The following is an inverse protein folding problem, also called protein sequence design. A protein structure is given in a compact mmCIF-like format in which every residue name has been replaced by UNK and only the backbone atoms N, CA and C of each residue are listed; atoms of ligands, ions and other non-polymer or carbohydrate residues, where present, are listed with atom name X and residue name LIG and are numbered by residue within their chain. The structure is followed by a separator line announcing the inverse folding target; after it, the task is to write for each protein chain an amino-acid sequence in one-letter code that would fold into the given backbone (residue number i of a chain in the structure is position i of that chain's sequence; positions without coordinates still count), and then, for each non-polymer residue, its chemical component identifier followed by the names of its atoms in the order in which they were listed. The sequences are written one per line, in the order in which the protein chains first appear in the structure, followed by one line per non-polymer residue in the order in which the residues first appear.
data_IF_930418459498
#
_entry.id   IF_930418459498
#
_cell.length_a   1.000
_cell.length_b   1.000
_cell.length_c   1.000
_cell.angle_alpha   90.00
_cell.angle_beta   90.00
_cell.angle_gamma   90.00
#
_symmetry.space_group_name_H-M   'P 1'
#
loop_
_entity.id
_entity.type
_entity.pdbx_description
1 polymer ?
#
# COMPACT_ATOMS: atom_id res chain seq x y z
N UNK A 1 14.82 -39.91 31.38
CA UNK A 1 15.15 -38.90 31.95
C UNK A 1 15.79 -37.50 31.78
N UNK A 2 15.52 -36.39 30.88
CA UNK A 2 16.37 -35.51 30.53
C UNK A 2 15.21 -33.83 30.71
N UNK A 3 15.18 -33.29 31.24
CA UNK A 3 13.78 -32.14 31.72
C UNK A 3 13.42 -31.38 30.65
N UNK A 4 11.86 -31.69 30.47
CA UNK A 4 11.87 -30.12 29.77
C UNK A 4 11.44 -29.16 30.64
N UNK A 5 12.66 -28.20 30.13
CA UNK A 5 12.52 -26.74 31.41
C UNK A 5 11.10 -25.95 31.22
N UNK A 6 10.74 -25.11 31.97
CA UNK A 6 9.32 -24.98 32.12
C UNK A 6 8.82 -23.68 31.43
N UNK A 7 7.32 -24.22 31.23
CA UNK A 7 6.65 -23.07 30.75
C UNK A 7 7.54 -21.90 30.28
N UNK A 8 7.94 -21.41 28.83
CA UNK A 8 8.01 -20.29 28.09
C UNK A 8 6.55 -19.58 28.07
N UNK A 9 6.44 -19.07 29.32
CA UNK A 9 4.63 -17.49 29.15
C UNK A 9 4.95 -17.16 27.86
N UNK A 10 4.56 -17.03 26.61
CA UNK A 10 4.16 -16.53 25.39
C UNK A 10 3.27 -15.61 26.42
N UNK A 11 4.39 -13.82 25.92
CA UNK A 11 3.27 -12.82 26.47
C UNK A 11 2.13 -12.95 26.06
N UNK A 12 0.96 -12.35 26.35
CA UNK A 12 -0.50 -12.33 25.82
C UNK A 12 -0.44 -11.54 24.45
N UNK A 13 -0.84 -12.47 23.14
CA UNK A 13 -0.65 -11.56 22.25
C UNK A 13 -1.27 -10.26 22.17
N UNK A 14 -0.05 -9.47 21.58
CA UNK A 14 -0.55 -8.02 21.47
C UNK A 14 -1.61 -7.80 20.32
N UNK A 15 -1.58 -8.97 19.38
CA UNK A 15 -2.70 -8.79 18.28
C UNK A 15 -3.75 -9.71 19.01
N UNK A 16 -4.86 -9.22 18.51
CA UNK A 16 -6.46 -9.70 18.80
C UNK A 16 -6.65 -10.20 17.28
N UNK A 17 -6.94 -11.87 17.22
CA UNK A 17 -7.29 -12.84 16.10
C UNK A 17 -8.34 -12.05 15.15
N UNK A 18 -8.89 -11.32 15.62
CA UNK A 18 -10.00 -10.29 14.95
C UNK A 18 -8.80 -8.71 14.28
N UNK A 19 -7.86 -8.62 14.39
CA UNK A 19 -6.82 -7.44 14.09
C UNK A 19 -6.59 -7.64 12.57
N UNK A 20 -6.60 -6.38 12.17
CA UNK A 20 -6.66 -5.86 10.80
C UNK A 20 -5.10 -6.01 10.85
N UNK A 21 -4.43 -5.69 11.63
CA UNK A 21 -2.93 -5.59 11.39
C UNK A 21 -1.93 -6.55 11.24
N UNK A 22 -2.64 -7.53 11.45
CA UNK A 22 -1.81 -9.43 11.33
C UNK A 22 -2.85 -10.41 11.17
N UNK A 23 -2.31 -11.23 10.08
CA UNK A 23 -3.22 -12.21 9.63
C UNK A 23 -3.27 -12.50 8.21
N UNK A 24 -4.21 -13.10 7.77
CA UNK A 24 -4.73 -13.51 6.66
C UNK A 24 -5.33 -12.80 5.45
N UNK A 25 -4.75 -12.51 4.30
CA UNK A 25 -6.17 -11.82 3.34
C UNK A 25 -6.05 -12.66 2.20
N UNK A 26 -7.79 -12.55 1.61
CA UNK A 26 -7.82 -13.21 0.48
C UNK A 26 -8.16 -11.65 -0.36
N UNK A 27 -7.18 -10.95 -1.39
CA UNK A 27 -7.55 -10.24 -2.53
C UNK A 27 -8.20 -11.17 -4.02
N UNK A 28 -8.81 -9.72 -4.43
CA UNK A 28 -9.56 -10.52 -5.47
C UNK A 28 -8.79 -9.16 -6.63
N UNK A 29 -8.03 -9.44 -7.51
CA UNK A 29 -7.75 -8.48 -8.58
C UNK A 29 -9.23 -7.86 -9.22
N UNK A 30 -9.46 -6.66 -9.54
CA UNK A 30 -10.73 -6.13 -10.32
C UNK A 30 -10.34 -5.82 -11.67
N UNK A 31 -10.69 -7.00 -12.13
CA UNK A 31 -11.37 -7.33 -14.13
C UNK A 31 -10.72 -8.62 -14.03
N UNK A 32 -9.94 -9.52 -13.20
CA UNK A 32 -9.51 -10.77 -12.74
C UNK A 32 -10.47 -11.82 -12.29
N UNK A 33 -10.58 -12.96 -12.30
CA UNK A 33 -10.99 -14.30 -11.83
C UNK A 33 -9.90 -14.74 -10.88
N UNK A 34 -8.48 -13.91 -10.85
CA UNK A 34 -7.69 -14.54 -9.91
C UNK A 34 -7.81 -13.91 -8.54
N UNK A 35 -7.52 -14.67 -7.58
CA UNK A 35 -7.43 -14.52 -6.39
C UNK A 35 -6.15 -14.22 -5.80
N UNK A 36 -5.53 -13.94 -4.88
CA UNK A 36 -4.41 -14.16 -4.12
C UNK A 36 -4.53 -13.98 -2.65
N UNK A 37 -3.92 -14.74 -1.99
CA UNK A 37 -3.47 -14.92 -0.95
C UNK A 37 -2.77 -14.38 -0.09
N UNK A 38 -2.78 -13.45 1.23
CA UNK A 38 -1.56 -12.80 1.79
C UNK A 38 -1.34 -12.77 3.30
N UNK A 39 0.05 -13.47 3.77
CA UNK A 39 0.34 -12.73 5.21
C UNK A 39 0.70 -11.76 5.58
N UNK A 40 -0.14 -10.91 6.01
CA UNK A 40 0.12 -9.79 6.75
C UNK A 40 1.11 -9.42 8.26
N UNK A 41 2.00 -9.15 8.23
CA UNK A 41 3.25 -9.49 9.14
C UNK A 41 3.26 -7.80 9.19
N UNK A 42 2.64 -7.12 10.85
CA UNK A 42 2.83 -6.67 11.01
C UNK A 42 4.37 -6.00 11.62
N UNK A 43 4.77 -4.39 11.42
CA UNK A 43 5.83 -3.81 11.68
C UNK A 43 5.86 -4.32 13.21
N UNK A 44 7.51 -4.31 13.60
CA UNK A 44 8.17 -4.72 14.47
C UNK A 44 8.89 -4.00 15.57
N UNK A 45 9.08 -3.20 16.63
CA UNK A 45 9.50 -1.87 17.03
C UNK A 45 10.49 -2.51 18.35
N UNK A 46 11.14 -3.42 18.19
CA UNK A 46 12.45 -3.83 19.05
C UNK A 46 13.50 -3.41 19.16
N UNK A 47 13.36 -2.63 18.71
CA UNK A 47 14.59 -1.25 18.50
C UNK A 47 15.77 -1.54 17.43
N UNK A 48 16.73 -0.78 17.54
CA UNK A 48 17.87 -0.55 16.45
C UNK A 48 19.02 -1.66 16.79
N UNK A 49 18.72 -2.19 17.76
CA UNK A 49 20.21 -3.03 18.37
C UNK A 49 19.01 -4.70 18.58
N UNK A 50 18.11 -4.86 18.19
CA UNK A 50 17.26 -6.27 18.02
C UNK A 50 18.05 -6.74 17.19
N UNK A 51 18.12 -8.17 17.35
CA UNK A 51 19.02 -9.14 16.93
C UNK A 51 17.57 -10.61 16.79
N UNK A 52 17.53 -11.11 15.63
CA UNK A 52 16.41 -12.22 15.04
C UNK A 52 16.19 -11.79 13.63
N UNK A 53 15.26 -13.14 13.50
CA UNK A 53 15.01 -13.43 12.12
C UNK A 53 13.76 -14.31 11.98
N UNK A 54 13.00 -14.00 11.39
CA UNK A 54 11.77 -14.85 11.43
C UNK A 54 11.94 -15.29 9.49
N UNK A 55 11.38 -17.05 9.77
CA UNK A 55 11.77 -17.24 8.71
C UNK A 55 10.12 -17.95 8.28
N UNK A 56 9.51 -18.24 7.10
CA UNK A 56 8.27 -18.82 6.54
C UNK A 56 9.06 -19.85 5.60
N UNK A 57 7.97 -20.71 5.86
CA UNK A 57 8.33 -21.50 4.87
C UNK A 57 6.82 -21.88 4.43
N UNK A 58 6.51 -21.62 2.96
CA UNK A 58 4.94 -21.86 2.25
C UNK A 58 4.90 -22.81 0.78
N UNK A 59 4.03 -23.04 0.44
CA UNK A 59 3.84 -23.30 -0.93
C UNK A 59 4.60 -22.83 -1.88
N UNK A 60 5.04 -21.17 -2.15
CA UNK A 60 5.40 -20.25 -2.84
C UNK A 60 6.79 -20.62 -2.31
N UNK A 61 7.80 -21.14 -1.41
CA UNK A 61 8.55 -21.82 -0.71
C UNK A 61 9.34 -20.76 0.36
N UNK A 62 10.75 -20.53 0.26
CA UNK A 62 11.15 -20.35 1.94
C UNK A 62 11.53 -18.29 1.77
N UNK A 63 11.26 -17.75 2.78
CA UNK A 63 11.49 -16.57 3.05
C UNK A 63 12.04 -16.27 4.76
N UNK A 64 13.17 -15.20 4.25
CA UNK A 64 13.49 -14.90 5.81
C UNK A 64 13.65 -13.57 5.48
N UNK A 65 12.86 -13.01 7.30
CA UNK A 65 13.06 -11.66 7.44
C UNK A 65 14.00 -11.27 8.30
N UNK A 66 14.93 -10.27 8.32
CA UNK A 66 15.62 -9.62 9.90
C UNK A 66 14.74 -9.13 9.90
N UNK A 67 15.44 -8.37 11.67
CA UNK A 67 14.08 -7.51 12.18
C UNK A 67 14.23 -6.25 11.26
N UNK A 68 15.31 -5.63 11.05
CA UNK A 68 14.95 -4.74 9.91
C UNK A 68 14.66 -4.80 8.63
N UNK A 69 14.35 -5.69 8.43
CA UNK A 69 13.10 -5.65 7.30
C UNK A 69 11.46 -5.51 7.64
N UNK A 70 11.25 -5.71 9.04
CA UNK A 70 10.13 -5.86 9.89
C UNK A 70 9.97 -4.07 10.12
N UNK A 71 10.87 -3.10 10.10
CA UNK A 71 10.37 -1.76 10.41
C UNK A 71 9.24 -1.65 9.97
N UNK A 72 8.47 -2.04 9.04
CA UNK A 72 7.30 -1.89 8.40
C UNK A 72 6.54 -2.90 7.94
N UNK A 73 5.23 -2.80 7.97
CA UNK A 73 4.50 -3.75 7.59
C UNK A 73 4.68 -4.81 6.28
N UNK A 74 4.97 -5.97 6.21
CA UNK A 74 5.22 -7.19 5.18
C UNK A 74 4.02 -7.80 4.60
N UNK A 75 3.56 -7.62 3.23
CA UNK A 75 2.84 -8.80 2.82
C UNK A 75 3.62 -10.01 1.88
N UNK A 76 3.52 -10.71 2.50
CA UNK A 76 3.67 -12.46 2.25
C UNK A 76 3.06 -12.95 1.29
N UNK A 77 3.16 -13.46 -0.03
CA UNK A 77 2.04 -14.16 -0.68
C UNK A 77 2.57 -15.53 -0.48
N UNK A 78 1.06 -15.73 -0.45
CA UNK A 78 0.72 -17.40 0.05
C UNK A 78 0.53 -18.19 -1.42
N UNK A 79 0.28 -19.60 -0.99
CA UNK A 79 -0.62 -20.39 -2.24
C UNK A 79 -1.57 -21.32 -1.15
N UNK A 80 -2.61 -21.51 -1.13
CA UNK A 80 -3.05 -22.18 -0.42
C UNK A 80 -2.84 -23.67 -0.35
N UNK A 81 -2.83 -24.19 0.75
CA UNK A 81 -2.22 -25.52 0.93
C UNK A 81 -2.53 -26.01 2.72
N UNK A 82 -2.26 -27.26 3.07
CA UNK A 82 -2.42 -27.63 4.60
C UNK A 82 -1.46 -28.19 5.03
N UNK A 83 -0.77 -27.50 5.46
CA UNK A 83 -0.47 -26.98 6.45
C UNK A 83 -0.23 -25.13 5.41
N UNK A 84 -0.56 -24.10 5.25
CA UNK A 84 -0.30 -23.02 5.37
C UNK A 84 0.72 -22.41 4.92
N UNK A 85 1.78 -22.51 5.98
CA UNK A 85 2.62 -22.47 6.44
C UNK A 85 3.56 -23.17 7.42
N UNK A 86 5.01 -23.02 7.78
CA UNK A 86 5.81 -23.25 8.92
C UNK A 86 6.39 -21.97 9.09
N UNK A 87 6.06 -21.56 10.43
CA UNK A 87 6.95 -19.96 10.52
C UNK A 87 7.99 -20.22 11.97
N UNK A 88 8.97 -20.21 11.60
CA UNK A 88 9.98 -20.34 13.13
C UNK A 88 10.68 -18.81 13.61
N UNK A 89 10.32 -18.61 14.55
CA UNK A 89 11.21 -17.04 14.78
C UNK A 89 12.47 -17.20 15.81
N UNK A 90 13.43 -16.62 15.32
CA UNK A 90 14.98 -16.48 16.63
C UNK A 90 14.75 -15.12 16.95
N UNK A 91 15.85 -15.42 18.32
CA UNK A 91 16.05 -14.27 18.92
C UNK A 91 14.86 -13.52 19.54
N UNK A 92 15.00 -11.94 19.32
CA UNK A 92 13.99 -11.37 19.81
C UNK A 92 12.22 -11.34 18.97
N UNK A 93 12.54 -12.01 17.55
CA UNK A 93 10.97 -12.48 17.18
C UNK A 93 10.58 -13.08 16.96
N UNK A 94 10.75 -14.38 18.14
CA UNK A 94 9.96 -15.61 18.70
C UNK A 94 8.91 -15.15 18.78
N UNK A 95 8.13 -14.19 19.92
CA UNK A 95 7.27 -13.76 19.79
C UNK A 95 6.07 -13.52 18.58
N UNK A 96 6.32 -12.74 17.73
CA UNK A 96 6.15 -12.20 16.69
C UNK A 96 5.43 -13.61 15.50
N UNK A 97 6.91 -14.84 15.47
CA UNK A 97 6.76 -15.80 14.73
C UNK A 97 5.37 -16.45 15.80
N UNK A 98 5.28 -17.04 16.99
CA UNK A 98 4.42 -17.73 17.59
C UNK A 98 3.14 -16.88 17.15
N UNK A 99 2.77 -15.64 17.04
CA UNK A 99 1.87 -14.93 16.81
C UNK A 99 1.31 -15.58 15.45
N UNK A 100 1.98 -15.05 14.44
CA UNK A 100 2.33 -15.52 13.02
C UNK A 100 1.31 -16.90 12.72
N UNK A 101 2.10 -17.82 13.79
CA UNK A 101 1.82 -19.51 13.75
C UNK A 101 0.51 -19.29 14.09
N UNK A 102 -0.25 -19.10 14.95
CA UNK A 102 -2.08 -18.69 15.39
C UNK A 102 -2.31 -18.08 14.22
N UNK A 103 -2.24 -17.21 13.40
CA UNK A 103 -2.82 -16.66 13.18
C UNK A 103 -2.92 -17.58 11.44
N UNK A 104 -1.84 -18.44 11.09
CA UNK A 104 -1.83 -19.11 9.47
C UNK A 104 -2.40 -21.03 10.85
N UNK A 105 -2.49 -21.37 11.57
CA UNK A 105 -2.86 -22.22 12.21
C UNK A 105 -4.38 -22.70 11.50
N UNK A 106 -5.54 -21.54 11.85
CA UNK A 106 -6.60 -21.53 11.72
C UNK A 106 -7.08 -22.15 9.61
N UNK A 107 -6.06 -21.85 9.31
CA UNK A 107 -6.53 -22.40 8.02
C UNK A 107 -6.21 -23.88 7.30
N UNK A 108 -7.49 -24.19 6.99
CA UNK A 108 -7.81 -25.94 6.99
C UNK A 108 -7.89 -26.43 5.85
N UNK A 109 -8.12 -27.39 5.26
CA UNK A 109 -8.76 -28.03 3.84
C UNK A 109 -10.23 -27.54 3.41
N UNK A 110 -10.86 -27.34 4.64
CA UNK A 110 -12.17 -27.05 5.02
C UNK A 110 -12.62 -25.83 4.65
N UNK A 111 -13.81 -24.96 4.10
CA UNK A 111 -14.38 -23.76 4.42
C UNK A 111 -13.98 -22.70 5.30
N UNK A 112 -12.70 -22.10 4.24
CA UNK A 112 -12.01 -20.86 4.92
C UNK A 112 -12.83 -19.85 4.70
N UNK A 113 -13.75 -19.02 5.55
CA UNK A 113 -13.83 -17.78 5.42
C UNK A 113 -13.41 -16.52 5.14
N UNK A 114 -13.38 -15.69 4.11
CA UNK A 114 -12.94 -14.19 4.13
C UNK A 114 -14.03 -13.26 3.92
N UNK A 115 -13.99 -11.63 4.54
CA UNK A 115 -14.64 -11.24 4.20
C UNK A 115 -14.66 -10.87 2.64
N UNK A 116 -15.28 -10.19 1.99
CA UNK A 116 -15.64 -9.79 0.24
C UNK A 116 -15.85 -9.14 0.32
N UNK A 117 -15.07 -7.78 0.76
CA UNK A 117 -15.08 -6.11 0.12
C UNK A 117 -14.42 -6.28 -1.22
N UNK A 118 -14.76 -4.75 -1.73
CA UNK A 118 -14.27 -4.22 -2.92
C UNK A 118 -12.88 -4.91 -3.35
N UNK A 119 -11.69 -4.81 -2.66
CA UNK A 119 -10.26 -4.91 -2.97
C UNK A 119 -10.03 -6.41 -1.98
N UNK A 120 -10.81 -6.98 -0.96
CA UNK A 120 -10.47 -8.30 -0.59
C UNK A 120 -10.75 -8.14 0.92
N UNK A 121 -10.49 -9.35 1.80
CA UNK A 121 -10.96 -9.27 3.26
C UNK A 121 -9.97 -10.08 4.31
N UNK A 122 -10.23 -9.81 5.02
CA UNK A 122 -9.31 -10.72 6.23
C UNK A 122 -10.55 -12.16 6.39
N UNK A 123 -9.41 -12.67 7.02
CA UNK A 123 -9.55 -14.35 7.18
C UNK A 123 -10.69 -13.95 8.37
N UNK A 124 -11.65 -15.20 8.41
CA UNK A 124 -12.39 -14.65 9.71
C UNK A 124 -11.95 -16.90 10.31
N UNK A 125 -11.92 -16.68 11.81
CA UNK A 125 -11.28 -17.82 12.37
C UNK A 125 -13.00 -18.37 12.76
N UNK A 126 -12.94 -19.63 12.51
CA UNK A 126 -14.12 -20.61 13.33
C UNK A 126 -15.03 -20.05 14.48
N UNK A 127 -13.99 -19.24 15.47
CA UNK A 127 -14.65 -18.65 17.08
C UNK A 127 -15.19 -17.61 16.57
N UNK A 128 -15.25 -16.82 15.54
CA UNK A 128 -15.22 -15.27 15.26
C UNK A 128 -16.94 -15.93 14.43
N UNK A 129 -17.79 -14.61 14.76
CA UNK A 129 -19.00 -14.27 14.20
C UNK A 129 -19.23 -13.65 12.75
N UNK A 130 -20.15 -14.07 11.91
CA UNK A 130 -20.27 -13.68 10.44
C UNK A 130 -21.72 -12.62 11.01
N UNK A 131 -21.96 -11.52 10.01
CA UNK A 131 -22.65 -10.67 10.15
C UNK A 131 -23.73 -10.54 9.33
N UNK A 132 -24.51 -10.21 9.45
CA UNK A 132 -26.02 -9.98 8.87
C UNK A 132 -25.76 -8.72 7.82
N UNK A 133 -26.00 -9.13 7.01
CA UNK A 133 -25.76 -8.05 5.31
C UNK A 133 -24.55 -7.91 5.25
N UNK A 134 -22.94 -8.92 5.46
CA UNK A 134 -22.12 -8.89 4.63
C UNK A 134 -22.05 -9.88 3.83
N UNK A 135 -20.87 -9.85 2.98
CA UNK A 135 -20.73 -10.79 1.47
C UNK A 135 -18.83 -11.08 2.12
N UNK A 136 -19.37 -12.60 1.75
CA UNK A 136 -18.30 -13.30 2.02
C UNK A 136 -17.40 -13.75 0.83
N UNK A 137 -16.15 -14.45 0.74
CA UNK A 137 -15.59 -15.62 0.03
C UNK A 137 -14.99 -16.73 0.68
N UNK A 138 -15.51 -17.89 0.10
CA UNK A 138 -15.54 -19.28 1.13
C UNK A 138 -13.87 -20.03 -0.47
N UNK A 139 -12.96 -20.89 0.61
CA UNK A 139 -11.96 -21.52 0.15
C UNK A 139 -11.93 -22.66 0.76
N UNK A 140 -11.84 -23.49 -0.39
CA UNK A 140 -12.33 -24.92 0.31
C UNK A 140 -11.55 -26.14 -0.53
N UNK A 141 -10.62 -27.15 -0.28
CA UNK A 141 -9.81 -28.11 -0.97
C UNK A 141 -10.99 -28.88 -1.50
N UNK A 142 -12.40 -29.47 -1.05
CA UNK A 142 -13.17 -30.02 -1.52
C UNK A 142 -14.21 -29.53 -2.27
N UNK A 143 -14.99 -29.95 -3.01
CA UNK A 143 -16.11 -28.92 -3.76
C UNK A 143 -17.62 -28.83 -2.64
N UNK A 144 -18.06 -27.76 -2.50
CA UNK A 144 -18.59 -27.53 -1.47
C UNK A 144 -20.19 -27.19 -2.07
N UNK A 145 -21.49 -27.58 -1.76
CA UNK A 145 -22.99 -27.53 -2.25
C UNK A 145 -23.44 -27.32 -0.83
N UNK A 146 -24.13 -25.62 -1.27
CA UNK A 146 -25.30 -25.75 0.29
C UNK A 146 -26.51 -26.50 -0.40
N UNK A 147 -27.28 -27.00 0.48
CA UNK A 147 -28.87 -27.45 0.00
C UNK A 147 -29.35 -26.11 -0.76
N UNK A 148 -30.29 -26.75 -2.18
CA UNK A 148 -30.63 -25.65 -3.08
C UNK A 148 -31.40 -24.54 -2.25
N UNK A 149 -31.98 -24.79 -1.48
CA UNK A 149 -32.77 -23.44 -0.83
C UNK A 149 -31.82 -22.49 0.42
N UNK A 150 -30.79 -23.24 0.90
CA UNK A 150 -29.80 -22.41 1.62
C UNK A 150 -28.50 -21.64 0.26
N UNK A 151 -28.18 -21.92 0.01
CA UNK A 151 -28.04 -21.39 -1.64
C UNK A 151 -28.30 -20.78 -2.21
N UNK A 152 -29.78 -20.57 -2.49
CA UNK A 152 -30.49 -19.62 -2.89
C UNK A 152 -30.57 -18.05 -1.89
N UNK A 153 -30.47 -18.51 -0.71
CA UNK A 153 -30.41 -17.62 0.85
C UNK A 153 -29.37 -16.79 0.61
N UNK A 154 -28.48 -17.52 0.46
CA UNK A 154 -26.90 -17.01 0.34
C UNK A 154 -26.21 -16.42 -0.43
N UNK A 155 -27.55 -16.60 -2.14
CA UNK A 155 -26.28 -16.08 -3.50
C UNK A 155 -25.16 -16.90 -3.58
N UNK A 156 -25.31 -17.84 -3.34
CA UNK A 156 -23.91 -18.95 -3.93
C UNK A 156 -23.30 -18.81 -5.05
N UNK A 157 -21.90 -18.69 -5.58
CA UNK A 157 -22.29 -18.32 -6.65
C UNK A 157 -20.18 -18.88 -6.61
N UNK A 158 -20.36 -20.11 -7.34
CA UNK A 158 -18.91 -21.06 -7.64
C UNK A 158 -18.14 -19.75 -8.17
N UNK A 159 -16.99 -19.33 -8.19
CA UNK A 159 -15.98 -18.34 -8.53
C UNK A 159 -14.63 -19.24 -9.46
N UNK A 160 -14.83 -20.38 -9.22
CA UNK A 160 -13.56 -21.49 -9.52
C UNK A 160 -12.55 -21.96 -9.00
N UNK A 161 -11.91 -22.35 -9.48
CA UNK A 161 -10.69 -22.68 -8.89
C UNK A 161 -9.20 -21.84 -8.61
N UNK A 162 -8.86 -21.71 -7.32
CA UNK A 162 -7.89 -20.80 -6.76
C UNK A 162 -6.73 -21.99 -6.37
N UNK A 163 -5.12 -22.20 -7.05
CA UNK A 163 -4.40 -22.71 -6.87
C UNK A 163 -4.75 -23.78 -6.24
N UNK A 164 -5.72 -25.07 -7.17
CA UNK A 164 -6.11 -26.24 -7.26
C UNK A 164 -7.49 -26.00 -5.86
N UNK A 165 -7.85 -25.08 -5.21
CA UNK A 165 -9.08 -25.00 -4.25
C UNK A 165 -9.79 -24.03 -5.03
N UNK A 166 -11.02 -24.89 -4.40
CA UNK A 166 -12.82 -24.48 -4.92
C UNK A 166 -12.65 -22.87 -4.34
N UNK A 167 -13.29 -21.73 -5.06
CA UNK A 167 -13.69 -20.54 -4.73
C UNK A 167 -14.78 -20.13 -4.24
N UNK A 168 -15.74 -19.97 -3.62
CA UNK A 168 -17.22 -19.40 -3.73
C UNK A 168 -17.12 -18.25 -2.92
N UNK A 169 -18.13 -17.68 -3.58
CA UNK A 169 -18.96 -16.02 -2.86
C UNK A 169 -20.07 -16.26 -2.23
N UNK A 170 -20.74 -16.12 -1.27
CA UNK A 170 -22.24 -15.57 -0.51
C UNK A 170 -22.06 -14.34 0.07
N UNK A 171 -23.63 -13.85 0.13
CA UNK A 171 -23.69 -12.99 0.95
C UNK A 171 -25.00 -13.54 1.62
N UNK A 172 -24.71 -12.91 3.35
CA UNK A 172 -25.81 -12.97 4.40
C UNK A 172 -26.82 -12.21 4.01
N UNK A 173 -28.09 -12.71 4.12
CA UNK A 173 -29.66 -11.78 4.11
C UNK A 173 -29.23 -10.28 5.38
N UNK A 174 -29.38 -9.31 4.48
CA UNK A 174 -29.47 -7.95 5.23
C UNK A 174 -30.57 -8.12 5.94
N UNK A 175 -31.70 -8.41 5.86
CA UNK A 175 -32.99 -8.83 7.12
C UNK A 175 -33.31 -10.26 7.11
N UNK A 176 -33.70 -10.46 8.44
CA UNK A 176 -34.11 -11.29 8.77
C UNK A 176 -35.35 -11.59 8.25
N UNK A 177 -35.44 -12.72 7.52
CA UNK A 177 -36.83 -13.32 6.88
C UNK A 177 -37.59 -14.12 8.10
N UNK A 178 -38.53 -13.29 8.77
CA UNK A 178 -39.03 -13.76 9.49
C UNK A 178 -40.21 -14.91 9.58
N UNK A 179 -40.14 -14.81 7.82
CA UNK A 179 -40.96 -16.23 7.87
C UNK A 179 -40.13 -17.93 7.51
N UNK A 180 -38.64 -17.27 7.78
CA UNK A 180 -38.38 -18.55 8.31
C UNK A 180 -36.98 -18.68 9.12
N UNK A 181 -37.79 -19.05 10.24
CA UNK A 181 -37.25 -18.89 11.56
C UNK A 181 -36.08 -19.55 11.77
N UNK A 182 -35.51 -20.76 11.57
CA UNK A 182 -34.62 -21.80 11.56
C UNK A 182 -33.40 -21.21 10.26
N UNK A 183 -33.53 -20.78 9.60
CA UNK A 183 -32.28 -20.18 8.32
C UNK A 183 -31.28 -19.83 8.84
N UNK A 184 -31.00 -18.69 10.20
CA UNK A 184 -30.02 -18.31 10.85
C UNK A 184 -29.28 -19.89 11.60
N UNK A 185 -30.24 -20.62 12.15
CA UNK A 185 -29.54 -21.71 12.35
C UNK A 185 -29.06 -22.91 11.26
N UNK A 186 -29.74 -23.19 9.84
CA UNK A 186 -28.89 -23.87 9.21
C UNK A 186 -27.79 -22.98 8.69
N UNK A 187 -27.91 -21.73 8.31
CA UNK A 187 -26.94 -20.92 7.62
C UNK A 187 -25.39 -21.04 8.54
N UNK A 188 -25.76 -20.89 10.09
CA UNK A 188 -24.48 -20.71 11.09
C UNK A 188 -24.07 -22.92 11.08
N UNK A 189 -25.02 -23.61 11.23
CA UNK A 189 -24.42 -24.98 10.97
C UNK A 189 -23.47 -25.45 9.59
N UNK A 190 -24.28 -24.73 8.38
CA UNK A 190 -23.69 -25.12 7.09
C UNK A 190 -21.83 -24.39 6.95
N UNK A 191 -21.78 -23.05 7.91
CA UNK A 191 -21.08 -21.87 7.53
C UNK A 191 -19.91 -22.32 8.87
N UNK A 192 -20.47 -23.20 9.65
CA UNK A 192 -19.42 -23.67 10.95
C UNK A 192 -19.10 -22.36 11.69
N UNK A 193 -20.08 -20.72 11.75
CA UNK A 193 -19.83 -20.03 12.22
C UNK A 193 -21.20 -19.50 12.90
N UNK A 194 -20.85 -18.86 13.69
CA UNK A 194 -22.16 -17.99 14.78
C UNK A 194 -22.13 -16.94 13.95
N UNK A 195 -23.50 -16.12 13.78
CA UNK A 195 -24.19 -14.94 13.19
C UNK A 195 -24.67 -13.84 14.55
N UNK A 196 -24.34 -12.75 14.01
CA UNK A 196 -24.78 -11.82 15.12
C UNK A 196 -25.25 -10.96 13.65
N UNK A 197 -26.03 -9.42 14.32
CA UNK A 197 -26.14 -8.35 14.28
C UNK A 197 -25.25 -7.58 13.79
N UNK A 198 -25.08 -6.38 12.31
CA UNK A 198 -24.39 -6.10 11.60
C UNK A 198 -23.75 -5.22 12.72
N UNK A 199 -22.48 -5.07 12.83
CA UNK A 199 -21.61 -3.89 13.63
C UNK A 199 -21.41 -2.11 12.68
N UNK A 200 -21.24 -1.33 13.32
CA UNK A 200 -20.93 0.01 13.24
C UNK A 200 -19.71 0.33 12.44
N UNK A 201 -19.47 0.65 11.10
CA UNK A 201 -18.46 0.73 10.33
C UNK A 201 -18.14 2.41 10.02
N UNK A 202 -16.34 2.33 9.52
CA UNK A 202 -15.41 3.34 9.47
C UNK A 202 -15.27 3.58 7.62
N UNK A 203 -15.82 4.45 7.16
CA UNK A 203 -15.30 4.65 5.71
C UNK A 203 -14.62 5.73 5.72
N UNK A 204 -13.52 6.04 4.96
CA UNK A 204 -12.61 6.69 4.63
C UNK A 204 -13.22 7.57 3.45
N UNK A 205 -13.29 9.10 3.72
CA UNK A 205 -14.12 9.72 2.47
C UNK A 205 -13.20 11.01 2.18
N UNK A 206 -12.26 11.29 2.76
CA UNK A 206 -11.22 12.82 2.53
C UNK A 206 -10.42 12.80 3.37
N UNK A 207 -9.50 12.77 2.60
CA UNK A 207 -8.77 12.88 1.20
C UNK A 207 -9.17 11.49 1.14
N UNK A 208 -8.63 11.40 -0.57
CA UNK A 208 -8.86 9.93 -0.81
C UNK A 208 -7.29 9.49 -0.74
N UNK A 209 -7.11 8.04 -0.44
CA UNK A 209 -6.32 7.34 0.04
C UNK A 209 -5.62 7.45 -1.99
N UNK A 210 -3.72 7.49 -1.69
CA UNK A 210 -3.25 7.36 -2.92
C UNK A 210 -3.49 5.94 -3.72
N UNK A 211 -3.51 5.09 -2.92
CA UNK A 211 -4.45 3.59 -3.17
C UNK A 211 -4.64 2.92 -1.78
N UNK A 212 -5.11 1.56 -2.21
CA UNK A 212 -6.03 0.61 -0.70
C UNK A 212 -4.94 -0.49 -0.91
N UNK A 213 -3.74 -0.66 -0.35
CA UNK A 213 -3.23 -1.74 -0.01
C UNK A 213 -4.29 -3.55 -0.67
N UNK A 214 -3.31 -4.46 -1.16
CA UNK A 214 -4.23 -5.98 -1.38
C UNK A 214 -4.57 -5.91 0.31
N UNK A 215 -4.43 -5.64 1.39
CA UNK A 215 -5.14 -6.12 2.52
C UNK A 215 -6.30 -4.99 3.40
N UNK A 216 -6.11 -4.46 2.04
CA UNK A 216 -7.76 -2.79 2.88
C UNK A 216 -6.66 -1.50 3.28
N UNK A 217 -5.69 -1.87 3.88
CA UNK A 217 -4.97 -0.56 3.83
C UNK A 217 -4.78 0.46 2.60
N UNK A 218 -5.49 1.62 3.46
CA UNK A 218 -5.20 3.26 2.75
C UNK A 218 -4.03 3.78 2.96
N UNK A 219 -3.72 3.69 2.01
CA UNK A 219 -1.89 4.88 1.66
C UNK A 219 -2.08 5.85 1.60
N UNK A 220 -0.92 6.38 2.44
CA UNK A 220 -1.12 8.27 1.58
C UNK A 220 0.64 8.36 1.78
N UNK A 221 0.85 9.36 0.26
CA UNK A 221 2.14 9.52 -0.11
C UNK A 221 2.53 10.61 1.42
N UNK A 222 1.29 11.49 1.63
CA UNK A 222 2.01 12.36 2.70
C UNK A 222 1.47 12.34 3.56
N UNK A 223 1.83 13.20 4.67
CA UNK A 223 0.92 13.16 5.83
C UNK A 223 -0.56 14.15 5.83
N UNK A 224 -2.08 13.85 5.33
CA UNK A 224 -2.96 14.82 5.39
C UNK A 224 -2.85 15.50 6.49
N UNK A 225 -3.40 16.25 6.21
CA UNK A 225 -3.67 17.52 7.32
C UNK A 225 -5.20 16.88 8.47
N UNK A 226 -6.09 16.48 7.87
CA UNK A 226 -6.97 15.81 8.51
C UNK A 226 -7.51 14.19 7.71
N UNK A 227 -7.97 13.29 8.22
CA UNK A 227 -8.97 12.36 7.75
C UNK A 227 -10.34 12.98 7.89
N UNK A 228 -11.47 12.86 7.17
CA UNK A 228 -12.96 12.75 7.20
C UNK A 228 -13.57 11.42 7.17
N UNK A 229 -13.98 11.03 7.90
CA UNK A 229 -14.78 9.67 7.82
C UNK A 229 -16.19 9.48 7.69
N UNK A 230 -16.90 8.28 7.39
CA UNK A 230 -18.21 8.79 7.52
C UNK A 230 -18.69 7.37 8.20
N UNK A 231 -19.34 7.11 9.26
CA UNK A 231 -19.80 6.03 10.54
C UNK A 231 -20.81 5.91 9.99
N UNK A 232 -21.51 4.56 10.08
CA UNK A 232 -22.50 4.27 9.80
C UNK A 232 -23.56 3.92 11.10
N UNK A 233 -22.70 3.75 12.02
CA UNK A 233 -23.60 3.69 13.76
C UNK A 233 -22.77 4.32 14.49
N UNK A 234 -23.48 4.54 16.07
CA UNK A 234 -23.36 4.78 17.26
C UNK A 234 -21.47 3.85 17.60
N UNK A 235 -21.09 4.84 18.87
CA UNK A 235 -19.96 4.38 19.11
C UNK A 235 -18.45 5.25 19.16
N UNK A 236 -18.02 5.32 20.02
CA UNK A 236 -16.65 6.12 20.10
C UNK A 236 -15.68 5.46 19.13
N UNK A 237 -15.41 6.69 18.25
CA UNK A 237 -13.94 6.32 17.39
C UNK A 237 -13.06 6.79 18.12
N UNK A 238 -11.47 5.63 17.95
CA UNK A 238 -10.28 5.68 18.80
C UNK A 238 -9.64 5.57 17.36
N UNK A 239 -8.30 6.00 17.23
CA UNK A 239 -7.19 6.14 16.77
C UNK A 239 -6.02 5.64 17.21
N UNK A 240 -5.14 4.17 16.53
CA UNK A 240 -4.02 3.96 17.74
C UNK A 240 -2.98 3.46 16.50
N UNK A 241 -1.35 4.25 17.26
CA UNK A 241 -0.59 4.37 16.12
C UNK A 241 0.28 2.47 16.08
N UNK A 242 0.62 2.17 15.23
CA UNK A 242 1.40 0.95 15.46
C UNK A 242 2.96 1.05 16.32
N UNK A 243 3.18 2.23 16.07
CA UNK A 243 4.77 2.91 16.97
C UNK A 243 4.44 3.98 17.63
N UNK A 244 4.55 4.30 18.87
CA UNK A 244 4.50 5.57 19.48
C UNK A 244 3.02 5.52 19.87
N UNK A 245 3.04 7.14 20.63
CA UNK A 245 2.16 7.57 21.32
C UNK A 245 1.41 8.58 20.23
N UNK A 246 0.52 8.46 19.27
CA UNK A 246 -0.12 9.61 18.57
C UNK A 246 -1.25 10.13 19.11
N UNK A 247 -1.23 11.22 19.58
CA UNK A 247 -2.29 11.41 20.06
C UNK A 247 -3.18 12.37 19.01
N UNK A 248 -3.73 11.29 18.57
CA UNK A 248 -4.76 11.96 17.13
C UNK A 248 -6.27 12.93 18.05
N UNK A 249 -6.18 13.76 17.43
CA UNK A 249 -7.39 14.61 18.23
C UNK A 249 -8.46 14.13 17.12
N UNK A 250 -9.85 13.73 17.58
CA UNK A 250 -11.06 13.50 17.31
C UNK A 250 -12.12 14.40 17.55
N UNK A 251 -12.83 15.07 16.30
CA UNK A 251 -14.26 15.47 16.55
C UNK A 251 -15.26 14.93 16.06
N UNK A 252 -16.30 15.00 16.22
CA UNK A 252 -17.40 14.41 15.77
C UNK A 252 -18.05 15.60 14.89
N UNK A 253 -18.21 15.77 13.80
CA UNK A 253 -19.09 16.51 12.82
C UNK A 253 -20.60 15.99 12.75
N UNK A 254 -21.10 16.24 14.27
CA UNK A 254 -22.18 15.59 14.03
C UNK A 254 -22.75 13.94 14.17
N UNK A 255 -23.43 13.12 13.80
CA UNK A 255 -23.65 11.41 14.27
C UNK A 255 -23.28 10.38 13.20
N UNK A 256 -22.71 11.24 11.74
CA UNK A 256 -22.43 10.58 11.24
C UNK A 256 -20.68 10.81 10.55
N UNK A 257 -20.73 12.02 10.97
CA UNK A 257 -19.41 12.36 10.49
C UNK A 257 -18.43 12.66 11.95
N UNK A 258 -16.95 11.94 11.37
CA UNK A 258 -16.13 11.83 12.32
C UNK A 258 -14.58 12.96 11.23
N UNK A 259 -14.04 13.49 12.16
CA UNK A 259 -12.82 14.18 11.72
C UNK A 259 -11.93 13.91 12.41
N UNK A 260 -10.87 13.48 11.54
CA UNK A 260 -9.18 13.07 12.74
C UNK A 260 -8.09 13.52 12.45
N UNK A 261 -7.48 14.46 13.39
CA UNK A 261 -6.29 15.44 13.51
C UNK A 261 -5.11 14.35 13.99
N UNK A 262 -4.14 14.51 13.13
CA UNK A 262 -3.09 13.64 14.46
C UNK A 262 -1.64 14.40 13.67
N UNK A 263 -0.84 14.07 14.41
CA UNK A 263 0.77 14.13 14.11
C UNK A 263 1.23 12.95 13.23
N UNK A 264 0.92 12.32 11.93
CA UNK A 264 0.70 11.59 11.60
C UNK A 264 2.28 11.36 10.98
N UNK A 265 3.56 10.27 11.46
CA UNK A 265 4.60 10.24 10.94
C UNK A 265 4.65 9.35 10.27
N UNK A 266 5.31 9.39 9.26
CA UNK A 266 5.78 8.61 7.87
C UNK A 266 6.68 6.89 8.53
N UNK A 267 6.10 6.17 7.72
CA UNK A 267 6.52 4.89 7.78
C UNK A 267 5.27 4.21 9.54
N UNK A 268 4.56 5.02 10.39
CA UNK A 268 3.53 4.85 11.03
C UNK A 268 2.62 3.85 10.19
N UNK A 269 1.51 3.20 10.91
CA UNK A 269 0.33 2.39 10.38
C UNK A 269 -0.48 2.71 11.51
N UNK A 270 -1.85 3.27 11.65
CA UNK A 270 -2.72 4.08 12.44
C UNK A 270 -4.03 3.17 12.12
N UNK A 271 -4.18 2.68 13.14
CA UNK A 271 -6.14 1.63 13.09
C UNK A 271 -6.58 2.37 14.27
N UNK A 272 -7.86 2.27 12.92
CA UNK A 272 -9.42 3.36 13.45
C UNK A 272 -10.58 2.48 13.86
N UNK A 273 -10.86 2.11 15.11
CA UNK A 273 -11.58 1.14 15.54
C UNK A 273 -12.91 2.72 16.27
N UNK A 274 -13.85 1.92 16.53
CA UNK A 274 -15.22 1.81 16.62
C UNK A 274 -15.31 1.01 17.73
N UNK A 275 -15.26 1.76 19.42
CA UNK A 275 -15.90 0.71 20.49
C UNK A 275 -14.26 -0.64 20.66
N UNK A 276 -13.38 -0.09 20.31
CA UNK A 276 -11.95 -0.89 20.25
C UNK A 276 -12.04 -1.74 19.60
N UNK A 277 -13.01 -1.60 18.73
CA UNK A 277 -13.12 -3.16 17.08
C UNK A 277 -12.75 -2.25 16.14
N UNK A 278 -11.02 -2.28 15.47
CA UNK A 278 -10.76 -2.45 14.22
C UNK A 278 -11.49 -2.06 13.19
N UNK A 279 -11.60 -0.97 12.44
CA UNK A 279 -12.35 -0.87 11.18
C UNK A 279 -11.69 -0.45 9.92
N UNK A 280 -10.90 -0.10 10.32
CA UNK A 280 -9.53 0.72 8.90
C UNK A 280 -7.99 0.61 9.55
N UNK A 281 -7.14 0.36 8.72
CA UNK A 281 -5.88 0.83 8.90
C UNK A 281 -5.75 1.99 7.96
N UNK A 282 -4.49 2.80 7.97
CA UNK A 282 -4.24 4.01 7.24
C UNK A 282 -2.69 3.91 7.56
N UNK A 283 -1.97 4.00 6.57
CA UNK A 283 -0.59 4.18 6.76
C UNK A 283 0.06 5.86 5.75
N UNK A 284 0.94 6.05 6.26
CA UNK A 284 1.77 7.18 5.17
C UNK A 284 2.96 6.85 4.97
N UNK A 285 3.20 6.46 4.00
CA UNK A 285 4.78 5.85 3.39
C UNK A 285 4.75 7.00 2.15
N UNK A 286 5.69 8.08 2.71
CA UNK A 286 6.46 8.32 1.66
C UNK A 286 6.58 7.96 0.28
N UNK A 287 6.03 7.93 -0.52
CA UNK A 287 5.96 7.53 -1.53
C UNK A 287 6.53 8.59 -3.06
N UNK A 288 7.99 7.80 -3.30
CA UNK A 288 8.59 8.55 -4.04
C UNK A 288 8.07 8.43 -5.57
N UNK A 289 7.14 7.95 -6.26
CA UNK A 289 6.15 8.10 -7.34
C UNK A 289 5.57 9.43 -7.35
N UNK A 290 4.57 9.89 -6.58
CA UNK A 290 4.11 11.01 -6.42
C UNK A 290 4.61 12.42 -5.89
N UNK A 291 6.01 12.18 -5.12
CA UNK A 291 6.85 12.83 -4.57
C UNK A 291 8.38 12.94 -4.81
N UNK A 292 8.77 12.16 -6.17
CA UNK A 292 9.89 12.18 -6.42
C UNK A 292 10.83 13.30 -5.94
N UNK A 293 11.83 12.62 -5.37
CA UNK A 293 13.09 13.76 -5.12
C UNK A 293 13.64 14.39 -6.33
N UNK A 294 13.15 15.39 -6.93
CA UNK A 294 13.83 15.87 -8.39
C UNK A 294 15.40 16.06 -8.14
N UNK A 295 16.33 17.05 -8.80
CA UNK A 295 17.52 17.15 -9.25
C UNK A 295 17.21 18.40 -7.78
N UNK A 296 18.20 18.68 -6.95
CA UNK A 296 18.23 19.76 -6.43
C UNK A 296 18.96 21.06 -6.67
N UNK A 297 18.75 22.16 -7.02
CA UNK A 297 19.36 22.90 -7.48
C UNK A 297 19.49 24.16 -5.92
N UNK A 298 20.85 24.42 -5.95
CA UNK A 298 21.21 25.25 -4.93
C UNK A 298 22.21 26.65 -5.62
N UNK A 299 22.24 27.42 -4.53
CA UNK A 299 22.96 28.89 -5.25
C UNK A 299 22.98 29.81 -3.91
N UNK A 300 23.82 29.87 -3.68
CA UNK A 300 23.93 30.79 -2.62
C UNK A 300 23.69 30.35 -1.17
N UNK A 301 22.63 30.78 -0.51
CA UNK A 301 21.68 30.70 0.71
C UNK A 301 20.46 29.76 0.14
N UNK A 302 20.72 29.45 -1.05
CA UNK A 302 18.99 28.88 -1.91
C UNK A 302 18.74 27.51 -2.26
N UNK A 303 18.13 26.79 -2.03
CA UNK A 303 17.87 25.38 -2.35
C UNK A 303 16.68 24.72 -2.85
N UNK A 304 16.66 24.48 -3.75
CA UNK A 304 15.07 24.01 -3.96
C UNK A 304 15.33 22.66 -4.78
N UNK A 305 13.73 21.63 -5.20
CA UNK A 305 13.66 20.66 -5.78
C UNK A 305 13.11 21.28 -7.37
N UNK A 306 13.48 20.78 -8.52
CA UNK A 306 13.20 20.96 -9.80
C UNK A 306 11.86 20.95 -10.43
N UNK A 307 11.40 19.64 -9.42
CA UNK A 307 9.89 19.37 -9.74
C UNK A 307 8.86 19.89 -8.85
N UNK A 308 9.15 20.10 -7.92
CA UNK A 308 7.96 20.97 -6.82
C UNK A 308 7.60 22.06 -6.63
N UNK A 309 9.45 23.13 -6.84
CA UNK A 309 9.04 24.85 -6.44
C UNK A 309 9.61 25.27 -7.52
N UNK A 310 8.26 26.69 -7.68
CA UNK A 310 8.56 27.41 -8.84
C UNK A 310 10.30 28.38 -9.04
N UNK A 311 10.72 28.34 -9.84
CA UNK A 311 11.59 29.34 -9.81
C UNK A 311 12.06 30.82 -9.24
N UNK A 312 12.64 30.66 -7.88
CA UNK A 312 12.75 31.79 -7.33
C UNK A 312 13.44 32.48 -7.72
N UNK A 313 13.16 33.40 -7.76
CA UNK A 313 14.20 35.18 -7.99
C UNK A 313 15.25 35.65 -9.19
N UNK A 314 15.19 35.74 -10.52
CA UNK A 314 15.69 35.51 -11.76
C UNK A 314 17.25 36.34 -11.54
N UNK A 315 17.30 37.06 -10.49
CA UNK A 315 18.07 38.08 -10.13
C UNK A 315 19.36 37.17 -9.21
N UNK A 316 18.75 36.27 -8.27
CA UNK A 316 18.85 36.21 -7.24
C UNK A 316 20.59 34.71 -7.78
N UNK A 317 19.92 34.46 -9.19
CA UNK A 317 20.11 32.83 -9.67
C UNK A 317 21.40 33.18 -10.79
N UNK A 318 21.10 34.72 -11.39
CA UNK A 318 22.12 35.09 -11.95
C UNK A 318 23.20 35.57 -11.79
N UNK A 319 23.01 36.24 -10.41
CA UNK A 319 24.40 36.62 -9.34
C UNK A 319 25.30 35.36 -9.11
N UNK A 320 24.82 34.45 -8.74
CA UNK A 320 25.52 33.62 -8.15
C UNK A 320 26.05 32.17 -8.99
N UNK A 321 26.80 31.28 -8.64
CA UNK A 321 27.61 29.73 -8.97
C UNK A 321 26.22 29.29 -8.70
N UNK A 322 25.64 28.85 -10.19
CA UNK A 322 24.20 27.57 -9.78
C UNK A 322 24.96 26.20 -9.47
N UNK A 323 24.45 25.96 -8.59
CA UNK A 323 25.03 23.73 -8.43
C UNK A 323 23.82 23.10 -8.61
N UNK A 324 23.53 21.81 -9.24
CA UNK A 324 22.55 20.88 -9.79
C UNK A 324 23.27 19.67 -9.28
N UNK A 325 22.82 19.34 -7.79
CA UNK A 325 23.18 18.59 -7.20
C UNK A 325 22.59 17.08 -7.75
N UNK A 326 22.65 16.13 -8.72
CA UNK A 326 22.22 15.45 -9.43
C UNK A 326 21.37 14.11 -8.60
N UNK A 327 21.89 13.83 -7.55
CA UNK A 327 22.04 12.85 -6.51
C UNK A 327 22.54 11.58 -6.47
N UNK A 328 23.10 11.53 -8.12
CA UNK A 328 23.47 10.20 -8.14
C UNK A 328 24.22 10.33 -10.14
N UNK A 329 25.40 9.74 -9.97
CA UNK A 329 26.51 10.02 -11.25
C UNK A 329 25.42 10.04 -12.62
N UNK A 330 24.58 8.25 -12.17
CA UNK A 330 24.17 8.09 -13.35
C UNK A 330 23.20 9.31 -14.09
N UNK A 331 22.88 9.94 -12.99
CA UNK A 331 21.79 10.69 -13.41
C UNK A 331 22.22 11.83 -14.45
N UNK A 332 23.24 12.73 -13.39
CA UNK A 332 24.39 13.72 -13.60
C UNK A 332 25.11 13.08 -15.24
N UNK A 333 25.67 12.00 -15.14
CA UNK A 333 25.89 11.90 -16.83
C UNK A 333 24.73 11.63 -17.63
N UNK A 334 23.88 11.90 -17.87
CA UNK A 334 22.92 11.63 -18.90
C UNK A 334 22.21 12.99 -18.80
N UNK A 335 22.54 13.97 -17.71
CA UNK A 335 21.86 15.22 -17.99
C UNK A 335 23.01 16.30 -18.45
N UNK A 336 24.37 15.94 -17.89
CA UNK A 336 25.48 16.48 -18.47
C UNK A 336 25.61 16.61 -20.11
N UNK A 337 24.97 15.70 -20.38
CA UNK A 337 24.81 15.33 -21.83
C UNK A 337 24.16 16.32 -22.89
N UNK A 338 22.88 16.84 -22.43
CA UNK A 338 21.67 17.22 -22.40
C UNK A 338 21.36 18.62 -22.49
N UNK A 339 22.90 19.16 -21.27
CA UNK A 339 22.75 20.61 -20.71
C UNK A 339 24.46 21.22 -21.02
N UNK A 340 24.38 21.73 -22.24
CA UNK A 340 25.50 21.97 -22.66
C UNK A 340 26.21 23.09 -22.33
N UNK A 341 27.53 23.38 -21.65
CA UNK A 341 27.94 24.66 -20.67
C UNK A 341 28.10 24.44 -19.49
N UNK A 342 27.13 23.11 -18.92
CA UNK A 342 27.63 23.29 -17.62
C UNK A 342 28.69 21.90 -17.38
N UNK A 343 29.34 22.28 -16.34
CA UNK A 343 30.51 21.73 -15.60
C UNK A 343 30.00 20.22 -14.96
N UNK A 344 30.73 19.22 -15.13
CA UNK A 344 30.36 18.03 -14.14
C UNK A 344 31.08 17.85 -13.26
N UNK A 345 30.75 17.85 -11.76
CA UNK A 345 31.64 17.21 -10.83
C UNK A 345 30.62 16.31 -10.14
N UNK A 346 31.47 14.70 -9.96
CA UNK A 346 31.01 13.39 -9.38
C UNK A 346 29.45 13.42 -9.90
N UNK A 347 28.39 14.00 -8.85
CA UNK A 347 27.51 13.92 -8.97
C UNK A 347 26.21 15.34 -9.34
N UNK A 348 27.55 16.33 -9.36
CA UNK A 348 26.86 17.77 -9.73
C UNK A 348 27.37 18.45 -11.09
N UNK A 349 26.02 18.98 -11.16
CA UNK A 349 26.53 19.89 -12.57
C UNK A 349 26.57 21.70 -12.21
N UNK A 350 27.88 22.36 -12.05
CA UNK A 350 27.78 23.87 -11.78
C UNK A 350 27.92 24.39 -13.09
N UNK A 351 27.18 25.75 -13.15
CA UNK A 351 27.16 27.01 -13.94
C UNK A 351 27.33 28.61 -13.56
N UNK A 352 28.65 28.94 -13.55
CA UNK A 352 29.13 30.41 -12.81
C UNK A 352 28.15 31.50 -12.85
N UNK A 353 28.28 32.40 -12.21
CA UNK A 353 27.30 33.43 -12.33
C UNK A 353 27.78 34.25 -13.45
N UNK A 354 26.51 35.03 -13.87
CA UNK A 354 26.61 36.16 -15.12
C UNK A 354 26.31 35.37 -16.49
N UNK A 355 26.17 33.95 -16.56
CA UNK A 355 25.56 33.17 -17.66
C UNK A 355 24.48 33.25 -17.26
N UNK A 356 23.38 32.64 -18.42
CA UNK A 356 22.29 32.64 -18.88
C UNK A 356 21.83 31.32 -18.22
N UNK A 357 20.52 31.06 -17.38
CA UNK A 357 20.45 30.09 -16.53
C UNK A 357 19.54 29.24 -17.29
N UNK A 358 20.04 28.09 -18.64
CA UNK A 358 18.73 27.58 -18.90
C UNK A 358 19.05 25.42 -18.51
N UNK A 359 18.31 24.90 -17.92
CA UNK A 359 18.56 23.30 -17.47
C UNK A 359 17.49 22.67 -17.95
N UNK A 360 17.85 21.33 -18.73
CA UNK A 360 16.20 20.81 -18.93
C UNK A 360 17.25 19.66 -18.14
N UNK A 361 16.52 18.83 -16.96
CA UNK A 361 16.19 17.71 -16.27
C UNK A 361 15.25 16.37 -16.76
N UNK A 362 14.65 16.97 -18.32
CA UNK A 362 13.77 16.01 -18.84
C UNK A 362 12.32 15.46 -18.12
N UNK A 363 12.33 14.63 -17.16
CA UNK A 363 11.04 14.06 -16.71
C UNK A 363 11.75 15.04 -15.27
N UNK A 364 12.56 14.76 -14.91
CA UNK A 364 13.10 15.35 -13.39
C UNK A 364 13.00 16.93 -13.24
N UNK A 365 12.22 17.54 -13.97
CA UNK A 365 11.70 19.18 -13.84
C UNK A 365 12.92 20.10 -14.60
N UNK A 366 13.14 21.08 -14.65
CA UNK A 366 13.83 22.37 -15.43
C UNK A 366 14.10 23.22 -15.05
N UNK A 367 15.08 24.37 -15.13
CA UNK A 367 15.19 25.77 -15.22
C UNK A 367 14.79 26.71 -16.51
N UNK A 368 13.81 27.57 -16.66
CA UNK A 368 13.65 28.09 -17.98
C UNK A 368 14.49 29.48 -17.75
N UNK A 369 15.02 29.64 -18.93
CA UNK A 369 15.36 31.06 -19.24
C UNK A 369 15.63 31.97 -17.97
N UNK A 370 16.68 32.28 -17.44
CA UNK A 370 16.75 32.91 -16.19
C UNK A 370 18.20 33.42 -17.18
N UNK A 371 17.78 35.00 -17.96
CA UNK A 371 18.60 35.85 -18.23
C UNK A 371 19.12 36.32 -17.16
N UNK A 372 20.79 36.82 -16.91
CA UNK A 372 20.96 38.41 -16.29
C UNK A 372 20.72 39.93 -17.03
N UNK A 373 20.03 40.75 -16.58
CA UNK A 373 19.91 42.10 -16.66
C UNK A 373 20.56 43.08 -17.80
N UNK A 374 22.08 42.21 -17.79
CA UNK A 374 23.05 42.79 -18.90
C UNK A 374 23.29 42.36 -19.71
N UNK A 375 22.48 40.80 -20.62
CA UNK A 375 22.19 40.55 -21.46
C UNK A 375 20.75 40.97 -22.63
N UNK A 376 20.11 41.12 -21.32
CA UNK A 376 18.71 41.19 -21.91
C UNK A 376 18.33 42.93 -23.20
N UNK A 377 19.60 43.52 -23.34
CA UNK A 377 19.48 44.67 -23.85
C UNK A 377 19.80 44.86 -25.65
N UNK A 378 19.65 43.78 -26.16
CA UNK A 378 19.88 43.04 -27.30
C UNK A 378 18.63 42.04 -27.99
N UNK A 379 17.64 42.48 -28.35
CA UNK A 379 16.89 42.47 -29.69
C UNK A 379 15.97 42.51 -29.29
N UNK A 380 15.02 43.49 -29.90
CA UNK A 380 13.27 43.94 -30.71
C UNK A 380 13.29 42.71 -31.27
N UNK A 381 12.28 41.87 -31.10
CA UNK A 381 11.77 41.04 -32.43
C UNK A 381 10.94 39.98 -31.50
N UNK A 382 9.39 40.21 -32.14
CA UNK A 382 8.27 39.68 -31.61
C UNK A 382 7.78 38.93 -30.66
N UNK A 383 7.16 39.52 -29.90
CA UNK A 383 5.55 39.16 -29.11
C UNK A 383 5.37 37.42 -29.88
N UNK A 384 5.92 36.23 -29.05
CA UNK A 384 5.40 35.28 -29.31
C UNK A 384 4.53 35.66 -27.73
N UNK A 385 3.21 35.21 -28.09
CA UNK A 385 2.30 34.76 -26.99
C UNK A 385 2.83 33.84 -25.74
N UNK A 386 3.01 33.61 -24.52
CA UNK A 386 3.83 32.40 -23.37
C UNK A 386 2.24 31.61 -24.25
N UNK A 387 2.67 30.32 -24.92
CA UNK A 387 1.71 29.05 -25.24
C UNK A 387 1.07 28.66 -23.89
N UNK A 388 -0.04 28.70 -24.07
CA UNK A 388 -0.96 28.49 -22.85
C UNK A 388 -0.39 27.52 -22.42
N UNK A 389 -0.30 27.42 -20.66
CA UNK A 389 0.27 26.32 -20.00
C UNK A 389 -0.60 24.98 -20.44
N UNK A 390 0.04 24.07 -21.11
CA UNK A 390 -0.83 22.46 -21.49
C UNK A 390 -0.75 22.23 -20.22
N UNK A 391 -2.34 21.59 -19.93
CA UNK A 391 -2.03 20.89 -18.77
C UNK A 391 -1.15 19.59 -18.72
N UNK A 392 -0.75 19.07 -17.72
CA UNK A 392 0.27 17.88 -17.72
C UNK A 392 -0.33 17.11 -17.88
N UNK A 393 -0.43 16.92 -19.37
CA UNK A 393 -0.73 15.59 -19.34
C UNK A 393 -0.44 14.53 -18.50
N UNK A 394 -1.27 13.78 -17.65
CA UNK A 394 -0.73 12.89 -16.72
C UNK A 394 -0.53 11.55 -17.06
N UNK A 395 1.54 12.00 -17.05
CA UNK A 395 2.49 10.68 -17.73
C UNK A 395 2.41 9.70 -16.34
N UNK A 396 1.62 8.75 -16.40
CA UNK A 396 1.53 7.84 -15.14
C UNK A 396 2.78 6.81 -15.50
N UNK A 397 3.91 7.11 -16.09
CA UNK A 397 4.92 6.52 -16.20
C UNK A 397 6.21 7.26 -16.10
N UNK A 398 6.48 8.45 -15.82
CA UNK A 398 7.55 9.38 -15.93
C UNK A 398 8.30 9.10 -14.53
N UNK A 399 8.00 8.63 -13.74
CA UNK A 399 8.60 7.72 -11.92
C UNK A 399 9.62 7.02 -12.70
N UNK A 400 8.63 5.72 -13.96
CA UNK A 400 9.73 4.82 -13.88
C UNK A 400 11.19 5.21 -14.53
N UNK A 401 11.19 6.12 -15.58
CA UNK A 401 12.15 6.27 -16.37
C UNK A 401 13.33 7.48 -15.35
N UNK A 402 12.97 7.76 -14.04
CA UNK A 402 13.33 8.58 -13.21
C UNK A 402 13.62 7.85 -11.95
N UNK A 403 13.13 7.09 -11.39
CA UNK A 403 13.37 6.16 -9.56
C UNK A 403 13.75 5.31 -9.76
N UNK A 404 13.14 4.23 -11.19
CA UNK A 404 13.75 3.15 -11.42
C UNK A 404 14.78 2.86 -12.08
N UNK A 405 15.07 4.10 -12.79
CA UNK A 405 16.61 3.82 -13.50
C UNK A 405 17.30 4.62 -12.09
N UNK A 406 17.21 5.37 -11.32
CA UNK A 406 17.99 5.93 -10.08
C UNK A 406 18.72 4.66 -9.46
N UNK A 407 17.93 3.79 -9.13
CA UNK A 407 18.37 2.65 -7.82
C UNK A 407 18.25 1.44 -8.65
N UNK A 408 17.65 1.27 -9.86
CA UNK A 408 17.95 -0.23 -10.71
C UNK A 408 18.29 -0.08 -11.82
N UNK A 409 18.80 0.84 -12.66
CA UNK A 409 19.22 1.10 -13.89
C UNK A 409 18.11 1.08 -14.87
N UNK A 410 18.65 1.14 -16.05
CA UNK A 410 17.75 1.39 -17.46
C UNK A 410 16.95 0.17 -17.34
N UNK A 411 17.42 -0.76 -16.97
CA UNK A 411 17.20 -2.36 -17.46
C UNK A 411 16.08 -2.77 -16.42
N UNK A 412 16.55 -2.08 -15.02
CA UNK A 412 15.18 -1.91 -14.05
C UNK A 412 13.82 -1.64 -14.79
N UNK A 413 14.30 -0.68 -14.83
CA UNK A 413 12.68 0.28 -15.84
C UNK A 413 12.26 -0.19 -16.74
N UNK A 414 13.03 -1.23 -17.48
CA UNK A 414 12.61 -1.73 -18.78
C UNK A 414 11.57 -2.83 -18.84
N UNK A 415 12.16 -3.70 -17.12
CA UNK A 415 11.80 -4.58 -16.33
C UNK A 415 10.19 -4.23 -16.03
N UNK A 416 10.46 -3.11 -15.24
CA UNK A 416 8.86 -2.67 -14.72
C UNK A 416 8.14 -2.16 -16.08
N UNK A 417 8.49 -1.74 -17.01
CA UNK A 417 7.72 -1.23 -17.61
C UNK A 417 6.92 -2.31 -18.39
N UNK A 418 7.68 -3.37 -18.53
CA UNK A 418 7.66 -5.22 -18.96
C UNK A 418 6.27 -5.64 -18.21
N UNK A 419 6.58 -5.49 -17.19
CA UNK A 419 5.92 -5.87 -15.48
C UNK A 419 4.24 -5.49 -16.19
N UNK A 420 3.94 -4.26 -15.81
CA UNK A 420 3.11 -3.09 -16.45
C UNK A 420 1.98 -3.54 -17.46
N UNK A 421 3.12 -3.38 -18.61
CA UNK A 421 2.24 -3.67 -19.72
C UNK A 421 1.86 -5.25 -19.81
N UNK A 422 2.44 -6.07 -19.05
CA UNK A 422 1.94 -7.59 -19.08
C UNK A 422 1.94 -8.11 -17.23
N UNK A 423 1.20 -7.90 -16.61
CA UNK A 423 1.60 -8.66 -15.42
C UNK A 423 1.54 -10.57 -15.19
N UNK A 424 2.17 -11.15 -15.40
CA UNK A 424 2.39 -12.48 -15.72
C UNK A 424 3.46 -12.58 -14.78
N UNK A 425 3.72 -13.81 -14.10
CA UNK A 425 4.53 -14.68 -13.26
C UNK A 425 5.73 -14.32 -13.81
N UNK A 426 6.22 -14.75 -15.31
CA UNK A 426 7.57 -14.46 -15.84
C UNK A 426 7.47 -13.29 -15.95
N UNK A 427 7.09 -11.89 -16.07
CA UNK A 427 7.83 -11.03 -15.88
C UNK A 427 7.59 -10.13 -14.37
N UNK A 428 6.62 -10.68 -13.35
CA UNK A 428 6.89 -10.81 -12.24
C UNK A 428 8.47 -10.88 -11.75
N UNK A 429 8.96 -12.52 -11.91
CA UNK A 429 10.20 -12.73 -11.77
C UNK A 429 11.52 -11.79 -12.74
N UNK A 430 11.41 -11.34 -13.72
CA UNK A 430 12.10 -10.28 -14.03
C UNK A 430 12.41 -8.83 -12.93
N UNK A 431 11.22 -8.96 -12.72
CA UNK A 431 11.18 -7.56 -11.40
C UNK A 431 12.62 -7.92 -10.64
N UNK A 432 13.39 -9.51 -10.30
CA UNK A 432 14.67 -9.54 -9.86
C UNK A 432 14.26 -8.65 -8.38
N UNK A 433 15.29 -8.30 -7.51
CA UNK A 433 15.42 -7.20 -6.70
C UNK A 433 14.70 -6.15 -6.02
N UNK A 434 13.79 -5.62 -7.37
CA UNK A 434 12.48 -4.92 -7.43
C UNK A 434 11.36 -5.51 -6.08
N UNK A 435 11.36 -6.77 -6.42
CA UNK A 435 10.48 -7.70 -6.05
C UNK A 435 10.23 -7.27 -4.78
N UNK A 436 11.52 -7.43 -3.84
CA UNK A 436 11.27 -7.17 -2.62
C UNK A 436 12.02 -5.68 -2.14
N UNK A 437 11.64 -4.82 -2.98
CA UNK A 437 12.09 -3.58 -2.79
C UNK A 437 10.65 -2.80 -2.01
N UNK A 438 10.62 -1.54 -1.93
CA UNK A 438 9.93 -0.88 -1.42
C UNK A 438 9.02 -0.27 -2.53
N UNK A 439 9.42 -0.46 -3.26
CA UNK A 439 8.83 -0.04 -4.82
C UNK A 439 7.74 -0.56 -5.56
N UNK A 440 8.05 -2.40 -5.14
CA UNK A 440 6.95 -3.22 -5.67
C UNK A 440 5.45 -3.49 -5.00
N UNK A 441 4.92 -2.66 -4.24
CA UNK A 441 3.28 -2.27 -3.72
C UNK A 441 3.05 -1.19 -4.48
N UNK A 442 3.84 -0.38 -4.87
CA UNK A 442 3.81 1.14 -5.63
C UNK A 442 3.65 0.61 -7.08
N UNK A 443 4.34 0.00 -7.76
CA UNK A 443 4.17 -0.89 -9.22
C UNK A 443 2.91 -1.95 -9.01
N UNK A 444 2.47 -2.26 -8.06
CA UNK A 444 1.23 -3.20 -8.23
C UNK A 444 -0.13 -2.21 -8.75
N UNK A 445 -0.22 -0.75 -7.46
CA UNK A 445 -0.50 0.30 -7.58
C UNK A 445 -0.91 0.91 -8.63
N UNK A 446 -0.26 1.26 -9.42
CA UNK A 446 -0.06 1.64 -10.92
C UNK A 446 -0.47 0.22 -11.67
N UNK A 447 -0.49 -0.78 -11.75
CA UNK A 447 -1.08 -1.76 -12.48
C UNK A 447 -3.05 -1.45 -12.28
N UNK A 448 -3.02 -1.48 -10.93
CA UNK A 448 -4.35 -1.67 -10.49
C UNK A 448 -5.30 -0.44 -11.38
N UNK A 449 -4.36 0.63 -10.93
CA UNK A 449 -4.65 1.77 -11.66
C UNK A 449 -5.09 1.98 -13.41
N UNK A 450 -4.17 1.97 -13.71
CA UNK A 450 -3.86 1.54 -15.32
C UNK A 450 -4.96 0.48 -15.81
N UNK A 451 -5.62 -0.41 -15.14
CA UNK A 451 -7.12 -1.05 -15.56
C UNK A 451 -8.39 0.13 -15.98
N UNK A 452 -8.70 0.15 -17.21
CA UNK A 452 -9.62 1.07 -17.49
C UNK A 452 -11.12 0.71 -16.78
N UNK A 453 -11.51 1.35 -16.00
CA UNK A 453 -13.30 0.65 -15.97
C UNK A 453 -14.00 0.48 -17.01
N UNK A 454 -13.95 -0.83 -17.24
CA UNK A 454 -14.73 -1.01 -18.02
C UNK A 454 -16.52 -0.95 -17.83
N UNK A 455 -16.72 -0.53 -19.01
CA UNK A 455 -18.49 0.56 -19.42
C UNK A 455 -19.29 -0.48 -18.49
N UNK A 456 -19.30 -0.87 -16.88
CA UNK A 456 -20.58 -1.76 -16.31
C UNK A 456 -20.74 -0.63 -14.95
N UNK A 457 -19.25 0.00 -14.58
CA UNK A 457 -19.23 1.09 -13.20
C UNK A 457 -19.75 2.31 -13.25
N UNK A 458 -20.56 2.96 -14.30
CA UNK A 458 -21.33 4.09 -14.45
C UNK A 458 -23.17 4.03 -13.73
N UNK A 459 -23.32 3.09 -13.18
CA UNK A 459 -25.02 2.55 -13.25
C UNK A 459 -24.77 2.45 -11.67
N UNK A 460 -24.18 2.60 -10.64
CA UNK A 460 -24.30 2.40 -9.40
C UNK A 460 -24.14 3.80 -8.40
#
# INVERSE_FOLDING_TARGET
MTALGPHIRVPPSRWKRESLSCGLFLASEAGRTSLSLWLRIPPSNLGETAVGRLEIQSGLGYRTYQHTDLCATRLVPMTPQVPLAEIAGFGQLLALAAELVGQVSGFSADRNLFYADERGGRFIFSDEQLEWGARYRLLSMHEVAPPLELGSALGWKPEGIFGGWYSYELALPSVFVGSKPDLPKEIADFLGHRIRSRRPRLHMVDPLPHHVEVDGTYVYPEPPESLLLRRSGSGETSVTASVGTGGAEISEQGDEWVRVRGPWTSGCEYVLAIDGSEQAIFRVEPCELFCPVGVTVDSVDLSWDLVTDAPLDADALTAGTVNIDCGNARIAAHLARLNDGWVLEETRLSLPGGSAKDFYAGSFGELRCVVPASLDASEESGAAEPAAPQPPTVIVNRWIDRLVVQDYGAEGARNVKRYLSNPSPENLYRLGSIMTSRLMPYIRAVQHQQRDPTEGDKDL
#
